data_IF_342601506294
#
_entry.id   IF_342601506294
#
_cell.length_a   1.000
_cell.length_b   1.000
_cell.length_c   1.000
_cell.angle_alpha   90.00
_cell.angle_beta   90.00
_cell.angle_gamma   90.00
#
_symmetry.space_group_name_H-M   'P 1'
#
loop_
_entity.id
_entity.type
_entity.pdbx_description
1 polymer ?
#
# COMPACT_ATOMS: atom_id res chain seq x y z
N UNK A 1 -9.06 -9.72 13.13
CA UNK A 1 -9.19 -8.56 12.35
C UNK A 1 -8.49 -8.50 11.18
N UNK A 2 -8.85 -8.37 9.95
CA UNK A 2 -7.29 -8.56 8.75
C UNK A 2 -6.36 -7.47 9.14
N UNK A 3 -4.73 -7.65 9.17
CA UNK A 3 -3.87 -6.62 9.21
C UNK A 3 -3.56 -6.08 8.33
N UNK A 4 -3.71 -4.25 7.57
CA UNK A 4 -2.92 -3.45 7.06
C UNK A 4 -2.13 -3.08 7.24
N UNK A 5 -1.29 -2.76 5.96
CA UNK A 5 -0.03 -2.37 6.20
C UNK A 5 0.33 -0.94 5.31
N UNK A 6 0.49 0.07 6.32
CA UNK A 6 0.33 1.48 5.37
C UNK A 6 1.99 2.08 5.53
N UNK A 7 2.40 1.93 4.04
CA UNK A 7 3.44 2.26 3.96
C UNK A 7 3.73 3.62 3.20
N UNK A 8 4.37 4.87 3.68
CA UNK A 8 4.02 6.01 3.34
C UNK A 8 5.37 7.06 4.22
N UNK A 9 5.93 7.43 3.49
CA UNK A 9 6.83 8.59 4.41
C UNK A 9 6.70 9.93 4.93
N UNK A 10 5.25 10.03 4.65
CA UNK A 10 4.75 11.14 5.08
C UNK A 10 3.37 10.79 6.27
N UNK A 11 3.90 11.47 7.48
CA UNK A 11 2.89 11.09 8.45
C UNK A 11 1.27 11.36 8.40
N UNK A 12 1.53 12.81 7.75
CA UNK A 12 0.55 13.18 7.83
C UNK A 12 -0.86 11.98 6.05
N UNK A 13 -0.10 11.49 5.45
CA UNK A 13 -0.63 10.79 4.57
C UNK A 13 -1.15 9.69 5.43
N UNK A 14 -0.16 8.74 6.19
CA UNK A 14 -0.82 7.70 6.99
C UNK A 14 -1.94 7.77 8.20
N UNK A 15 -1.88 9.16 8.28
CA UNK A 15 -3.01 9.10 9.49
C UNK A 15 -4.62 9.58 8.51
N UNK A 16 -3.95 10.02 7.73
CA UNK A 16 -5.56 10.11 6.59
C UNK A 16 -5.72 8.67 6.50
N UNK A 17 -5.15 8.03 5.80
CA UNK A 17 -5.17 6.71 5.73
C UNK A 17 -6.10 5.25 6.40
N UNK A 18 -5.18 5.34 7.56
CA UNK A 18 -5.32 5.39 8.60
C UNK A 18 -7.21 5.43 9.81
N UNK A 19 -7.64 6.99 8.99
CA UNK A 19 -9.02 7.45 9.68
C UNK A 19 -9.63 7.04 9.06
N UNK A 20 -9.34 6.82 7.95
CA UNK A 20 -10.77 6.20 6.91
C UNK A 20 -10.75 4.87 7.15
N UNK A 21 -9.47 3.56 7.46
CA UNK A 21 -9.50 2.37 7.78
C UNK A 21 -10.36 2.20 8.76
N UNK A 22 -10.09 3.06 9.97
CA UNK A 22 -10.47 3.21 11.35
C UNK A 22 -12.06 3.00 11.79
N UNK A 23 -12.96 3.61 10.74
CA UNK A 23 -14.34 4.05 10.61
C UNK A 23 -14.99 2.60 10.34
N UNK A 24 -13.98 1.81 9.13
CA UNK A 24 -14.54 0.87 9.30
C UNK A 24 -14.88 -0.17 9.95
N UNK A 25 -13.65 -0.45 11.08
CA UNK A 25 -13.67 -1.07 12.36
C UNK A 25 -13.02 -2.43 12.00
N UNK A 26 -12.90 -2.93 10.84
CA UNK A 26 -12.26 -4.30 10.14
C UNK A 26 -11.13 -4.54 10.36
N UNK A 27 -10.43 -3.04 10.45
CA UNK A 27 -8.51 -3.67 10.36
C UNK A 27 -8.05 -3.70 11.80
N UNK A 28 -7.01 -4.36 11.91
CA UNK A 28 -5.90 -3.56 12.43
C UNK A 28 -4.37 -3.37 11.74
N UNK A 29 -4.12 -1.87 12.31
CA UNK A 29 -3.38 -1.13 11.11
C UNK A 29 -1.75 -0.86 11.78
N UNK A 30 -1.02 -1.28 10.69
CA UNK A 30 0.52 -1.06 11.30
C UNK A 30 0.78 0.22 9.97
N UNK A 31 2.05 0.38 10.52
CA UNK A 31 2.72 1.84 9.91
C UNK A 31 3.83 1.52 9.32
N UNK A 32 4.34 2.17 8.35
CA UNK A 32 5.92 2.48 8.10
C UNK A 32 5.60 2.93 6.99
N UNK A 33 7.15 3.98 7.71
CA UNK A 33 7.62 5.23 6.79
C UNK A 33 8.57 5.11 5.68
N UNK A 34 9.02 3.59 5.03
CA UNK A 34 10.13 3.47 4.32
C UNK A 34 10.54 2.17 3.96
N UNK A 35 11.09 1.99 3.15
CA UNK A 35 11.72 -0.04 2.35
C UNK A 35 12.28 -0.28 4.08
N UNK A 36 13.00 0.08 4.99
CA UNK A 36 13.31 -1.37 5.91
C UNK A 36 12.19 -1.39 6.95
N UNK A 37 11.40 -0.45 7.07
CA UNK A 37 10.22 -0.85 9.05
C UNK A 37 9.66 -1.50 7.85
N UNK A 38 8.64 -1.03 6.54
CA UNK A 38 8.07 -1.72 5.84
C UNK A 38 8.41 -3.11 5.59
N UNK A 39 9.62 -3.67 5.09
CA UNK A 39 9.51 -5.14 5.05
C UNK A 39 10.03 -5.74 6.33
N UNK A 40 10.08 -4.96 7.27
CA UNK A 40 10.48 -5.40 8.68
C UNK A 40 9.37 -5.85 9.48
N UNK A 41 8.15 -5.27 8.80
CA UNK A 41 6.79 -4.97 9.65
C UNK A 41 6.00 -6.53 8.84
N UNK A 42 6.64 -6.19 7.65
CA UNK A 42 5.85 -7.50 6.52
C UNK A 42 6.43 -8.25 7.30
N UNK A 43 7.31 -9.18 6.80
CA UNK A 43 8.31 -10.07 7.48
C UNK A 43 7.76 -11.00 8.85
N UNK A 44 7.35 -9.55 10.15
CA UNK A 44 6.76 -10.13 11.10
C UNK A 44 6.01 -10.12 11.37
N UNK A 45 4.98 -9.63 10.81
CA UNK A 45 3.26 -9.37 10.95
C UNK A 45 2.70 -9.56 9.77
N UNK A 46 2.95 -10.20 8.66
CA UNK A 46 2.67 -10.86 8.30
C UNK A 46 1.15 -10.17 7.46
N UNK A 47 1.37 -9.20 7.07
CA UNK A 47 -0.24 -8.50 6.80
C UNK A 47 -1.45 -8.81 5.43
N UNK A 48 -2.16 -9.06 5.25
CA UNK A 48 -3.24 -9.61 3.95
C UNK A 48 -2.99 -8.34 3.36
N UNK A 49 -2.59 -7.08 3.73
CA UNK A 49 -3.11 -5.90 2.65
C UNK A 49 -2.14 -4.86 2.72
N UNK A 50 -1.32 -4.16 2.27
CA UNK A 50 -0.36 -3.27 1.69
C UNK A 50 -0.71 -2.29 1.03
N UNK A 51 -0.98 -1.11 2.05
CA UNK A 51 -1.40 0.67 1.46
C UNK A 51 0.17 0.93 1.37
N UNK A 52 0.50 0.94 -0.17
CA UNK A 52 1.68 1.30 -0.68
C UNK A 52 1.95 2.32 -1.32
N UNK A 53 2.67 3.81 -1.03
CA UNK A 53 3.34 4.92 -1.43
C UNK A 53 4.00 4.69 -2.50
N UNK A 54 3.74 5.18 -3.97
CA UNK A 54 4.83 4.67 -4.49
C UNK A 54 6.08 5.91 -4.47
N UNK A 55 5.37 7.09 -3.99
CA UNK A 55 6.25 8.11 -4.16
C UNK A 55 6.93 8.34 -2.83
N UNK A 56 7.92 7.38 -1.94
CA UNK A 56 8.30 7.82 -0.42
C UNK A 56 9.72 8.01 -0.92
N UNK A 57 10.61 8.09 -2.13
CA UNK A 57 11.37 9.21 -2.18
C UNK A 57 11.35 9.80 -3.39
N UNK A 58 12.57 10.62 -3.58
CA UNK A 58 12.65 11.69 -5.18
C UNK A 58 12.33 11.17 -6.34
N UNK A 59 12.53 9.18 -6.49
CA UNK A 59 12.47 8.27 -8.05
C UNK A 59 11.28 7.09 -6.95
N UNK A 60 10.72 6.42 -8.20
CA UNK A 60 9.37 5.50 -7.62
C UNK A 60 10.43 4.40 -7.45
N UNK A 61 11.72 4.47 -7.81
CA UNK A 61 12.45 3.14 -7.15
C UNK A 61 12.14 2.08 -6.53
N UNK A 62 12.32 3.04 -5.44
CA UNK A 62 12.01 2.83 -3.64
C UNK A 62 10.77 1.50 -3.03
N UNK A 63 9.48 2.51 -4.15
CA UNK A 63 8.50 1.94 -3.71
C UNK A 63 8.00 0.44 -4.51
N UNK A 64 8.49 1.11 -5.84
CA UNK A 64 8.43 -0.18 -6.89
C UNK A 64 9.67 -2.22 -6.34
N UNK A 65 10.76 -1.70 -5.63
CA UNK A 65 11.50 -2.69 -4.59
C UNK A 65 10.77 -2.96 -3.71
N UNK A 66 9.62 -2.31 -2.87
CA UNK A 66 9.10 -3.02 -1.98
C UNK A 66 8.23 -3.41 -2.57
N UNK A 67 7.10 -3.40 -3.20
CA UNK A 67 6.35 -4.37 -4.24
C UNK A 67 6.65 -5.35 -4.66
N UNK A 68 7.93 -5.47 -5.33
CA UNK A 68 8.76 -6.61 -5.74
C UNK A 68 8.97 -7.51 -4.77
N UNK A 69 9.91 -6.96 -3.46
CA UNK A 69 10.31 -7.82 -2.28
C UNK A 69 8.93 -8.63 -1.97
N UNK A 70 7.89 -7.68 -1.59
CA UNK A 70 6.65 -8.63 -0.76
C UNK A 70 5.68 -9.48 -1.55
N UNK A 71 6.02 -9.27 -3.04
CA UNK A 71 5.66 -10.14 -3.87
C UNK A 71 6.63 -11.74 -4.08
N UNK A 72 7.61 -11.69 -3.68
CA UNK A 72 8.45 -12.74 -3.59
C UNK A 72 8.45 -13.58 -2.33
N UNK A 73 8.17 -13.07 -1.20
CA UNK A 73 7.61 -13.45 0.13
C UNK A 73 6.53 -13.80 0.18
N UNK A 74 5.31 -13.47 -0.44
CA UNK A 74 4.63 -14.00 0.09
C UNK A 74 3.49 -13.19 -1.56
N UNK A 75 3.51 -14.26 -2.31
CA UNK A 75 2.39 -13.64 -3.76
C UNK A 75 1.00 -13.73 -3.76
N UNK A 76 0.59 -13.84 -2.46
CA UNK A 76 -0.80 -13.95 -2.00
C UNK A 76 -1.05 -12.21 -1.19
N UNK A 77 0.00 -11.91 -0.78
CA UNK A 77 -0.41 -10.09 -0.39
C UNK A 77 -0.96 -9.40 -1.40
N UNK A 78 -2.16 -8.98 -0.83
CA UNK A 78 -2.96 -7.94 -1.31
C UNK A 78 -1.84 -6.64 -1.61
N UNK A 79 -1.29 -6.18 -2.63
CA UNK A 79 -0.77 -4.90 -2.37
C UNK A 79 -1.39 -3.61 -3.20
N UNK A 80 -1.85 -2.75 -2.35
CA UNK A 80 -2.68 -1.37 -3.61
C UNK A 80 -2.07 -0.10 -3.33
N UNK A 81 -1.36 -0.13 -4.67
CA UNK A 81 -0.64 1.30 -4.60
C UNK A 81 -1.05 2.48 -4.82
N UNK A 82 -1.06 3.54 -3.94
CA UNK A 82 -1.25 4.75 -4.32
C UNK A 82 -0.38 5.74 -4.48
N UNK A 83 -0.48 6.22 -5.51
CA UNK A 83 0.48 7.32 -6.54
C UNK A 83 0.07 8.49 -6.65
N UNK A 84 1.12 9.52 -6.73
CA UNK A 84 1.00 10.96 -7.79
C UNK A 84 1.07 10.64 -9.21
N UNK A 85 1.92 9.45 -9.36
CA UNK A 85 2.27 9.36 -10.45
C UNK A 85 1.27 9.21 -11.84
N UNK A 86 1.48 9.67 -13.07
CA UNK A 86 0.13 9.17 -13.89
C UNK A 86 0.68 8.83 -15.07
N UNK A 87 1.38 8.22 -14.92
CA UNK A 87 2.31 7.26 -16.22
C UNK A 87 1.57 6.23 -16.22
N UNK A 88 0.48 5.51 -17.15
CA UNK A 88 0.17 4.87 -17.27
C UNK A 88 1.41 3.25 -17.33
N UNK A 89 2.40 3.57 -18.00
CA UNK A 89 3.38 2.97 -17.67
C UNK A 89 4.09 2.55 -16.82
N UNK A 90 3.79 3.03 -15.43
CA UNK A 90 4.09 3.14 -14.33
C UNK A 90 2.84 1.87 -13.45
N UNK A 91 1.70 2.25 -14.05
CA UNK A 91 0.80 1.78 -13.17
C UNK A 91 0.83 0.36 -13.88
N UNK A 92 0.95 0.06 -15.27
CA UNK A 92 1.06 -1.34 -15.40
C UNK A 92 2.56 -1.90 -15.27
N UNK A 93 3.59 -1.41 -15.10
CA UNK A 93 4.29 -2.12 -14.35
C UNK A 93 3.70 -2.76 -12.96
N UNK A 94 3.40 -2.01 -11.70
CA UNK A 94 2.74 -2.42 -10.97
C UNK A 94 1.81 -3.72 -10.84
N UNK A 95 1.04 -2.88 -11.71
CA UNK A 95 -0.13 -4.44 -11.71
C UNK A 95 1.11 -5.98 -12.85
N UNK A 96 1.69 -5.78 -13.29
CA UNK A 96 2.72 -7.03 -13.72
C UNK A 96 3.26 -7.49 -12.78
N UNK A 97 3.72 -6.91 -11.85
CA UNK A 97 4.36 -6.74 -10.73
C UNK A 97 3.98 -7.49 -9.62
N UNK A 98 2.40 -7.62 -9.46
CA UNK A 98 1.39 -8.16 -8.66
C UNK A 98 0.52 -7.20 -7.40
N UNK A 99 0.75 -6.39 -8.10
CA UNK A 99 -0.27 -5.13 -7.20
C UNK A 99 -1.30 -5.77 -7.74
N UNK A 100 -2.91 -5.68 -6.83
CA UNK A 100 -3.86 -6.04 -7.20
C UNK A 100 -4.96 -4.23 -7.48
N UNK A 101 -4.26 -3.32 -7.20
CA UNK A 101 -4.62 -2.01 -7.49
C UNK A 101 -4.14 -0.77 -7.46
N UNK A 102 -4.48 0.50 -8.40
CA UNK A 102 -3.51 1.53 -8.86
C UNK A 102 -4.74 2.80 -8.13
N UNK A 103 -4.34 3.94 -7.15
CA UNK A 103 -4.79 4.61 -6.75
C UNK A 103 -4.43 6.02 -6.71
N UNK A 104 -4.61 6.69 -7.88
CA UNK A 104 -3.87 8.12 -8.49
C UNK A 104 -4.23 9.29 -7.07
N UNK A 105 -3.60 9.32 -6.65
CA UNK A 105 -3.77 11.12 -5.37
C UNK A 105 -4.17 12.13 -5.91
N UNK A 106 -4.87 13.04 -5.62
CA UNK A 106 -5.31 12.82 -3.99
C UNK A 106 -6.29 11.80 -3.73
N UNK A 107 -6.44 11.07 -2.84
CA UNK A 107 -6.86 9.91 -2.31
C UNK A 107 -8.24 10.13 -1.93
N UNK A 108 -8.93 9.44 -2.52
CA UNK A 108 -10.85 9.50 -2.01
C UNK A 108 -10.91 8.29 -0.95
N UNK A 109 -11.80 8.98 -0.01
CA UNK A 109 -11.77 7.88 0.40
C UNK A 109 -12.71 6.56 0.24
N UNK A 110 -13.54 7.06 -0.85
CA UNK A 110 -14.59 5.80 -1.37
C UNK A 110 -14.22 5.43 -2.04
N UNK A 111 -12.78 5.27 -2.94
CA UNK A 111 -12.80 4.71 -4.01
C UNK A 111 -11.76 3.67 -3.11
N UNK A 112 -10.88 4.24 -1.73
CA UNK A 112 -9.87 3.38 -1.47
C UNK A 112 -10.82 2.45 -0.79
N UNK A 113 -11.93 2.63 -0.12
CA UNK A 113 -13.11 1.47 0.19
C UNK A 113 -13.71 0.91 -0.68
N UNK A 114 -13.95 0.99 -1.60
CA UNK A 114 -14.56 0.12 -2.97
C UNK A 114 -13.26 -0.99 -3.19
N UNK A 115 -11.93 -0.29 -3.18
CA UNK A 115 -11.11 -1.17 -3.84
C UNK A 115 -11.09 -2.43 -2.70
N UNK A 116 -10.80 -1.81 -1.65
CA UNK A 116 -10.09 -2.51 -0.30
C UNK A 116 -11.96 -3.41 -0.21
N UNK A 117 -12.69 -3.17 -0.52
CA UNK A 117 -14.59 -4.05 -0.70
C UNK A 117 -14.32 -5.48 -1.34
N UNK A 118 -12.87 -5.68 -2.21
CA UNK A 118 -13.14 -7.04 -2.74
C UNK A 118 -12.20 -7.87 -2.34
N UNK A 119 -11.66 -7.35 -0.86
CA UNK A 119 -10.66 -8.13 -0.44
C UNK A 119 -10.82 -8.34 1.11
N UNK A 120 -12.13 -7.85 1.06
CA UNK A 120 -12.07 -8.25 3.54
C UNK A 120 -12.47 -9.85 3.52
#
# INVERSE_FOLDING_TARGET
MKKVLIVDNSSYMRMFVKKILEKEGAYTILEASGKDDAMDIFMSQNPAIVILDLNMSETTMEGLEVLTDIMKINSNAVVIIISAVRHEEVQEQCIELGAKGYIKKPIDAKVLLKVLEEYK
#
